data_IF_926241625433
#
_entry.id   IF_926241625433
#
_cell.length_a   1.000
_cell.length_b   1.000
_cell.length_c   1.000
_cell.angle_alpha   90.00
_cell.angle_beta   90.00
_cell.angle_gamma   90.00
#
_symmetry.space_group_name_H-M   'P 1'
#
loop_
_entity.id
_entity.type
_entity.pdbx_description
1 polymer ?
#
# COMPACT_ATOMS: atom_id res chain seq x y z
N UNK A 1 -3.33 12.49 -16.14
CA UNK A 1 -2.50 11.40 -15.14
C UNK A 1 -3.87 11.71 -14.06
N UNK A 2 -4.06 10.32 -13.32
CA UNK A 2 -4.79 10.59 -12.17
C UNK A 2 -4.70 11.44 -11.39
N UNK A 3 -5.90 11.88 -10.96
CA UNK A 3 -6.01 13.15 -9.87
C UNK A 3 -5.80 12.33 -8.17
N UNK A 4 -4.83 13.26 -7.48
CA UNK A 4 -4.49 12.22 -6.20
C UNK A 4 -5.87 12.06 -5.52
N UNK A 5 -6.37 11.24 -4.59
CA UNK A 5 -7.29 11.36 -3.56
C UNK A 5 -6.66 11.20 -2.28
N UNK A 6 -7.45 11.25 -1.96
CA UNK A 6 -7.80 11.57 -0.11
C UNK A 6 -6.67 9.77 0.77
N UNK A 7 -6.23 10.17 1.50
CA UNK A 7 -5.78 8.99 1.50
C UNK A 7 -6.29 8.16 2.58
N UNK A 8 -7.33 8.51 2.92
CA UNK A 8 -8.70 7.54 3.51
C UNK A 8 -9.52 6.72 2.51
N UNK A 9 -9.37 6.81 1.06
CA UNK A 9 -9.59 6.45 -0.21
C UNK A 9 -8.51 5.11 -0.66
N UNK A 10 -7.35 5.09 0.45
CA UNK A 10 -5.86 4.25 -0.49
C UNK A 10 -6.91 2.85 -0.16
N UNK A 11 -5.99 1.93 -1.60
CA UNK A 11 -6.39 0.53 -0.65
C UNK A 11 -5.56 0.12 0.30
N UNK A 12 -6.22 -0.53 1.15
CA UNK A 12 -5.68 -1.18 2.85
C UNK A 12 -5.22 -2.80 2.00
N UNK A 13 -5.11 -3.37 1.21
CA UNK A 13 -5.00 -4.46 0.24
C UNK A 13 -3.40 -5.28 0.37
N UNK A 14 -2.63 -4.41 0.48
CA UNK A 14 -1.09 -4.14 0.45
C UNK A 14 -0.77 -3.84 -0.86
N UNK A 15 -1.32 -3.74 -1.60
CA UNK A 15 -1.09 -2.88 -2.65
C UNK A 15 -0.25 -1.60 -2.72
N UNK A 16 0.70 -1.49 -3.76
CA UNK A 16 1.74 -0.24 -3.34
C UNK A 16 1.21 1.21 -4.23
N UNK A 17 1.24 2.13 -3.33
CA UNK A 17 0.50 3.71 -3.72
C UNK A 17 2.07 4.42 -3.63
N UNK A 18 1.43 5.37 -4.42
CA UNK A 18 2.40 6.95 -4.40
C UNK A 18 1.39 7.37 -3.01
N UNK A 19 2.77 8.39 -2.06
CA UNK A 19 1.66 8.99 -1.23
C UNK A 19 2.55 10.21 -1.04
N UNK A 20 1.05 11.23 -1.27
CA UNK A 20 1.78 12.56 -0.42
C UNK A 20 1.65 12.63 1.13
N UNK A 21 2.96 13.35 1.41
CA UNK A 21 3.53 13.39 3.04
C UNK A 21 3.87 15.10 3.21
N UNK A 22 2.93 15.66 3.90
CA UNK A 22 2.89 17.05 3.96
C UNK A 22 4.02 17.68 4.70
N UNK A 23 4.89 18.70 4.16
CA UNK A 23 5.72 18.93 5.44
C UNK A 23 4.99 19.47 6.40
N UNK A 24 5.79 18.77 7.87
CA UNK A 24 5.32 19.03 9.17
C UNK A 24 5.85 20.43 9.55
N UNK A 25 5.09 21.25 10.14
CA UNK A 25 5.41 22.32 10.79
C UNK A 25 6.64 23.17 11.21
N UNK A 26 7.75 22.19 11.66
CA UNK A 26 8.84 22.42 11.99
C UNK A 26 9.39 22.88 10.69
N UNK A 27 10.95 23.67 10.96
CA UNK A 27 11.20 24.47 9.63
C UNK A 27 12.45 23.75 9.01
N UNK A 28 12.90 22.88 9.37
CA UNK A 28 13.71 21.86 8.91
C UNK A 28 13.36 20.38 8.00
N UNK A 29 12.23 20.76 8.34
CA UNK A 29 11.45 19.17 7.41
C UNK A 29 10.88 19.30 6.40
N UNK A 30 11.18 18.29 5.14
CA UNK A 30 10.71 18.86 4.18
C UNK A 30 9.28 17.95 3.47
N UNK A 31 8.73 18.54 2.46
CA UNK A 31 7.32 17.94 2.20
C UNK A 31 8.09 16.75 0.96
N UNK A 32 7.44 15.38 1.39
CA UNK A 32 7.73 14.12 0.34
C UNK A 32 7.05 13.82 -0.30
N UNK A 33 7.07 12.97 -0.84
CA UNK A 33 6.13 11.84 -2.01
C UNK A 33 7.14 10.52 -1.82
N UNK A 34 6.11 9.55 -1.81
CA UNK A 34 7.18 8.30 -0.89
C UNK A 34 6.19 7.08 -1.36
N UNK A 35 7.06 5.96 -2.10
CA UNK A 35 6.02 4.92 -2.20
C UNK A 35 5.61 3.66 -1.04
N UNK A 36 4.97 3.76 -1.12
CA UNK A 36 4.33 3.11 0.25
C UNK A 36 2.86 2.23 0.21
N UNK A 37 3.06 1.11 1.44
CA UNK A 37 1.78 -0.09 1.28
C UNK A 37 1.13 -0.15 2.49
N UNK A 38 -0.10 -0.51 2.95
CA UNK A 38 -1.03 -1.00 4.08
C UNK A 38 -0.01 -2.09 4.53
N UNK A 39 0.43 -2.24 5.55
CA UNK A 39 0.40 -3.47 6.59
C UNK A 39 -0.51 -3.53 7.55
N UNK A 40 -0.76 -4.57 7.69
CA UNK A 40 -2.19 -4.97 8.49
C UNK A 40 -1.59 -5.05 9.84
N UNK A 41 -0.49 -4.81 10.07
CA UNK A 41 0.50 -4.82 11.79
C UNK A 41 0.50 -3.56 12.18
N UNK A 42 1.09 -2.89 11.54
CA UNK A 42 1.86 -1.86 11.39
C UNK A 42 0.99 -0.48 11.15
N UNK A 43 0.08 -0.45 9.90
CA UNK A 43 -0.15 0.34 9.41
C UNK A 43 0.60 0.61 7.71
N UNK A 44 -0.01 2.20 7.38
CA UNK A 44 0.96 2.71 6.64
C UNK A 44 2.71 2.26 6.68
N UNK A 45 3.23 1.85 5.43
CA UNK A 45 4.82 1.27 6.15
C UNK A 45 5.38 1.92 4.30
N UNK A 46 6.99 1.75 4.41
CA UNK A 46 7.64 2.66 3.16
C UNK A 46 7.84 1.11 1.79
N UNK A 47 7.68 1.51 1.11
CA UNK A 47 7.93 0.12 -0.02
C UNK A 47 9.10 -0.29 -0.01
N UNK A 48 10.40 0.42 0.41
CA UNK A 48 11.87 -0.03 0.28
C UNK A 48 12.17 -0.45 0.88
N UNK A 49 11.84 -0.40 2.29
CA UNK A 49 12.47 -0.87 3.74
C UNK A 49 11.46 -1.66 4.53
N UNK A 50 10.23 -1.61 4.39
CA UNK A 50 8.84 -1.84 5.03
C UNK A 50 8.59 -1.63 6.63
N UNK A 51 9.62 -0.12 6.76
CA UNK A 51 9.49 0.41 8.14
C UNK A 51 8.39 1.59 8.16
N UNK A 52 7.31 1.57 8.91
CA UNK A 52 6.24 2.23 9.37
C UNK A 52 6.49 3.63 9.12
N UNK A 53 5.48 4.51 8.67
CA UNK A 53 5.91 5.62 8.59
C UNK A 53 5.57 6.79 9.95
N UNK A 54 7.03 7.55 10.16
CA UNK A 54 6.40 8.36 11.08
C UNK A 54 5.26 9.57 11.26
N UNK A 55 4.87 10.21 10.08
CA UNK A 55 4.27 11.19 9.97
C UNK A 55 2.97 10.24 8.92
N UNK A 56 1.63 10.51 9.04
CA UNK A 56 0.23 10.35 8.16
C UNK A 56 0.19 10.97 7.01
N UNK A 57 0.01 10.33 5.78
CA UNK A 57 0.04 10.62 4.48
C UNK A 57 -1.14 11.66 4.33
N UNK A 58 -1.41 12.60 3.61
CA UNK A 58 -2.65 13.17 3.00
C UNK A 58 -3.37 12.61 2.04
N UNK A 59 -2.74 12.04 1.08
CA UNK A 59 -2.91 11.96 -0.46
C UNK A 59 -2.61 10.75 -1.08
N UNK A 60 -2.93 10.43 -1.74
CA UNK A 60 -2.14 9.12 -2.61
C UNK A 60 -2.77 9.14 -4.62
N UNK A 61 -1.86 8.63 -4.65
CA UNK A 61 -2.34 7.90 -6.75
C UNK A 61 -1.78 6.89 -6.65
N UNK A 62 -2.33 6.15 -7.80
CA UNK A 62 -1.47 4.38 -8.11
C UNK A 62 -0.60 4.93 -8.35
N UNK A 63 0.67 4.22 -8.22
CA UNK A 63 1.83 3.89 -9.11
C UNK A 63 1.93 4.36 -10.08
N UNK A 64 2.36 5.12 -11.62
CA UNK A 64 2.93 5.75 -12.56
C UNK A 64 3.14 4.12 -13.22
N UNK A 65 2.96 3.78 -14.90
CA UNK A 65 3.78 2.72 -15.02
C UNK A 65 5.26 3.29 -14.83
N UNK A 66 6.25 2.15 -15.08
CA UNK A 66 7.22 2.54 -15.36
C UNK A 66 7.88 3.32 -16.68
N UNK A 67 8.39 3.91 -17.34
CA UNK A 67 8.49 4.13 -18.85
C UNK A 67 9.34 3.08 -19.20
N UNK A 68 8.12 2.92 -20.53
CA UNK A 68 8.12 2.03 -21.67
C UNK A 68 7.42 0.50 -21.19
N UNK A 69 6.71 0.84 -20.09
CA UNK A 69 5.65 -0.22 -19.77
C UNK A 69 4.40 0.44 -19.98
N UNK A 70 3.17 -0.27 -20.29
CA UNK A 70 2.18 0.32 -20.38
C UNK A 70 1.32 0.21 -18.69
N UNK A 71 0.80 1.10 -18.19
CA UNK A 71 0.06 1.25 -16.82
C UNK A 71 -0.31 -0.23 -16.50
N UNK A 72 0.32 -1.69 -15.45
CA UNK A 72 -0.08 -2.63 -15.42
C UNK A 72 -1.51 -2.21 -14.48
N UNK A 73 -2.81 -2.38 -15.34
CA UNK A 73 -3.95 -2.78 -14.69
C UNK A 73 -4.27 -3.40 -12.94
N UNK A 74 -4.44 -2.30 -12.14
CA UNK A 74 -4.49 -3.06 -10.66
C UNK A 74 -4.11 -4.81 -10.65
N UNK A 75 -3.20 -5.41 -9.81
CA UNK A 75 -3.61 -6.33 -9.55
C UNK A 75 -4.59 -7.34 -9.35
N UNK A 76 -4.30 -8.49 -10.12
CA UNK A 76 -5.61 -9.80 -10.19
C UNK A 76 -5.66 -9.66 -8.63
N UNK A 77 -6.46 -9.83 -8.09
CA UNK A 77 -6.84 -10.33 -6.68
C UNK A 77 -6.21 -11.94 -6.88
N UNK A 78 -5.49 -12.19 -6.09
CA UNK A 78 -4.78 -13.40 -5.50
C UNK A 78 -6.04 -14.30 -4.74
N UNK A 79 -6.39 -14.79 -5.36
CA UNK A 79 -7.97 -16.02 -4.85
C UNK A 79 -6.92 -16.81 -3.94
N UNK A 80 -7.06 -16.41 -2.15
CA UNK A 80 -6.74 -17.25 -1.79
C UNK A 80 -7.08 -18.67 -2.11
N UNK A 81 -6.28 -19.18 -2.41
CA UNK A 81 -6.47 -21.34 -2.72
C UNK A 81 -7.32 -21.72 -1.29
N UNK A 82 -8.32 -21.73 -1.07
CA UNK A 82 -9.20 -22.17 -0.24
C UNK A 82 -8.40 -23.72 0.09
N UNK A 83 -7.49 -23.70 1.02
CA UNK A 83 -7.53 -25.16 1.55
C UNK A 83 -8.66 -25.95 2.21
N UNK A 84 -8.70 -26.70 1.22
CA UNK A 84 -10.08 -27.68 1.33
C UNK A 84 -9.69 -28.56 2.83
N UNK A 85 -10.96 -28.80 3.86
CA UNK A 85 -10.93 -29.36 5.24
C UNK A 85 -10.13 -30.82 5.06
N UNK A 86 -9.35 -30.75 5.62
CA UNK A 86 -8.56 -32.58 5.87
C UNK A 86 -9.97 -32.99 6.64
N UNK A 87 -10.66 -34.04 6.01
CA UNK A 87 -11.29 -35.10 7.13
C UNK A 87 -10.71 -36.16 6.87
N UNK A 88 -10.46 -36.82 7.92
CA UNK A 88 -9.36 -37.63 9.21
C UNK A 88 -9.24 -37.44 10.35
N UNK A 89 -9.50 -38.57 11.42
CA UNK A 89 -10.65 -40.00 11.49
C UNK A 89 -10.13 -39.75 13.04
N UNK A 90 -11.43 -40.20 13.67
CA UNK A 90 -11.32 -40.29 14.85
C UNK A 90 -10.93 -41.78 15.07
N UNK A 91 -9.83 -42.10 15.72
CA UNK A 91 -9.94 -43.55 16.09
C UNK A 91 -8.93 -43.54 17.64
N UNK A 92 -10.06 -43.84 18.28
CA UNK A 92 -9.71 -44.64 19.70
C UNK A 92 -8.62 -44.77 20.54
#
# INVERSE_FOLDING_TARGET
>A
MEPWKPITSAPRDGSTILAYLPAPPEPDRRQDVVAIFWDAVCGWATAYSGARLDSEPTYWMPLPAPPGQEAAAAPLRRRRRASAPGAAGLRL
#
